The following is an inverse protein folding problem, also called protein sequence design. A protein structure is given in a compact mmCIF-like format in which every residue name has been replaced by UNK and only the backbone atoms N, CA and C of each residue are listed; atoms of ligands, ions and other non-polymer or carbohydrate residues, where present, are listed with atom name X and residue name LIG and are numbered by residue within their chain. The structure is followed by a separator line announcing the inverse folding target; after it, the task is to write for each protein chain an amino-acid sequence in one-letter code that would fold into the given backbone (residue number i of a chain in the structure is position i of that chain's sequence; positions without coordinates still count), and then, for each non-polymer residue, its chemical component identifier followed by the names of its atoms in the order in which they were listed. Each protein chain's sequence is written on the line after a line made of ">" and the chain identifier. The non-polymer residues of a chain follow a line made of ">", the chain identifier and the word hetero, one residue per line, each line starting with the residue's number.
data_IF_146865736082
#
_entry.id   IF_146865736082
#
_cell.length_a   1.000
_cell.length_b   1.000
_cell.length_c   1.000
_cell.angle_alpha   90.00
_cell.angle_beta   90.00
_cell.angle_gamma   90.00
#
_symmetry.space_group_name_H-M   'P 1'
#
loop_
_entity.id
_entity.type
_entity.pdbx_description
1 polymer ?
#
# COMPACT_ATOMS: atom_id res chain seq x y z
N UNK A 1 -8.31 16.90 -15.47
CA UNK A 1 -8.27 18.32 -15.43
C UNK A 1 -7.31 18.86 -14.83
N UNK A 2 -7.30 20.39 -15.60
CA UNK A 2 -5.81 20.57 -15.14
C UNK A 2 -5.63 21.76 -13.95
N UNK A 3 -5.29 21.60 -12.76
CA UNK A 3 -5.70 22.59 -11.56
C UNK A 3 -4.31 23.32 -11.41
N UNK A 4 -3.75 24.64 -10.95
CA UNK A 4 -2.88 24.66 -10.92
C UNK A 4 -2.95 25.73 -9.26
N UNK A 5 -1.94 25.38 -8.08
CA UNK A 5 -2.06 25.49 -6.96
C UNK A 5 -1.03 26.86 -7.41
N UNK A 6 -1.44 27.97 -7.61
CA UNK A 6 -0.34 29.04 -7.13
C UNK A 6 0.38 29.37 -5.62
N UNK A 7 -0.13 28.97 -4.92
CA UNK A 7 0.43 28.92 -3.53
C UNK A 7 0.60 27.56 -2.68
N UNK A 8 1.21 27.51 -1.60
CA UNK A 8 0.83 26.81 -0.78
C UNK A 8 -0.52 26.72 -0.32
N UNK A 9 -1.55 25.49 -0.02
CA UNK A 9 -2.57 25.51 0.85
C UNK A 9 -2.23 25.40 2.27
N UNK A 10 -3.11 26.19 3.09
CA UNK A 10 -2.74 26.70 4.41
C UNK A 10 -2.30 25.25 5.25
N UNK A 11 -3.30 24.23 4.89
CA UNK A 11 -3.27 22.87 5.45
C UNK A 11 -2.19 22.04 4.92
N UNK A 12 -1.74 22.62 3.91
CA UNK A 12 -0.74 21.59 2.80
C UNK A 12 0.40 20.81 4.15
N UNK A 13 0.11 19.29 4.62
CA UNK A 13 1.48 19.02 5.22
C UNK A 13 3.17 19.20 5.26
N UNK A 14 3.40 19.82 6.02
CA UNK A 14 5.05 19.98 6.01
C UNK A 14 6.14 18.75 5.57
N UNK A 15 5.46 17.76 6.46
CA UNK A 15 5.97 16.50 6.76
C UNK A 15 4.91 15.85 6.34
N UNK A 16 5.85 14.18 5.78
CA UNK A 16 5.26 13.30 5.12
C UNK A 16 5.51 11.98 5.93
N UNK A 17 4.85 11.90 6.98
CA UNK A 17 5.27 11.03 8.11
C UNK A 17 4.06 9.72 8.05
N UNK A 18 2.83 9.96 7.69
CA UNK A 18 2.29 9.36 7.17
C UNK A 18 1.03 8.49 6.09
N UNK A 19 0.37 7.60 5.91
CA UNK A 19 -0.09 7.70 4.65
C UNK A 19 -1.32 8.52 4.51
N UNK A 20 -1.55 9.23 5.81
CA UNK A 20 -2.24 10.00 5.18
C UNK A 20 -2.52 11.53 5.36
N UNK A 21 -0.94 11.84 5.62
CA UNK A 21 -0.37 12.77 4.87
C UNK A 21 0.35 12.87 3.70
N UNK A 22 0.18 11.68 2.72
CA UNK A 22 0.36 11.63 1.59
C UNK A 22 -0.35 11.84 0.83
N UNK A 23 -2.06 11.18 1.29
CA UNK A 23 -2.92 11.43 0.51
C UNK A 23 -3.48 13.43 0.71
N UNK A 24 -3.62 13.32 2.04
CA UNK A 24 -3.51 15.02 2.18
C UNK A 24 -3.23 16.10 0.79
N UNK A 25 -1.60 15.69 1.11
CA UNK A 25 -0.82 16.37 0.33
C UNK A 25 -0.95 16.52 -1.43
N UNK A 26 -1.48 15.20 -1.65
CA UNK A 26 -1.41 14.71 -3.31
C UNK A 26 -3.13 15.70 -3.74
N UNK A 27 -3.96 15.20 -2.59
CA UNK A 27 -5.30 15.77 -2.78
C UNK A 27 -4.88 17.43 -2.69
N UNK A 28 -4.62 18.38 -2.05
CA UNK A 28 -4.55 20.01 -1.92
C UNK A 28 -3.61 20.20 -3.09
N UNK A 29 -2.55 19.44 -3.39
CA UNK A 29 -1.84 19.84 -4.77
C UNK A 29 -2.45 19.94 -6.00
N UNK A 30 -3.40 18.67 -5.73
CA UNK A 30 -4.18 19.24 -7.18
C UNK A 30 -5.21 19.42 -6.91
N UNK A 31 -5.89 20.31 -5.87
CA UNK A 31 -6.29 21.32 -5.89
C UNK A 31 -7.88 20.75 -5.37
N UNK A 32 -8.28 19.43 -5.15
CA UNK A 32 -9.46 18.89 -4.91
C UNK A 32 -10.15 18.88 -3.57
N UNK A 33 -11.56 18.90 -3.44
CA UNK A 33 -11.99 18.65 -2.25
C UNK A 33 -11.89 17.05 -1.82
N UNK A 34 -12.46 16.92 -0.18
CA UNK A 34 -12.29 15.56 0.10
C UNK A 34 -12.88 14.68 -0.86
N UNK A 35 -14.63 15.16 -1.01
CA UNK A 35 -15.45 14.50 -1.44
C UNK A 35 -15.13 13.82 -3.29
N UNK A 36 -14.31 14.84 -3.51
CA UNK A 36 -13.91 14.24 -5.09
C UNK A 36 -12.88 12.93 -4.71
N UNK A 37 -11.78 13.33 -3.78
CA UNK A 37 -11.14 12.45 -3.97
C UNK A 37 -11.20 11.13 -3.49
N UNK A 38 -12.52 11.12 -2.15
CA UNK A 38 -12.96 10.25 -1.33
C UNK A 38 -13.76 9.24 -2.61
N UNK A 39 -14.85 9.90 -3.21
CA UNK A 39 -15.41 9.10 -4.66
C UNK A 39 -14.65 8.22 -5.55
N UNK A 40 -13.21 9.25 -5.62
CA UNK A 40 -11.98 8.19 -6.55
C UNK A 40 -11.40 6.97 -6.11
N UNK A 41 -11.33 7.06 -4.60
CA UNK A 41 -10.88 6.38 -3.89
C UNK A 41 -11.81 4.99 -3.32
N UNK A 42 -13.43 5.00 -3.50
CA UNK A 42 -14.14 3.96 -3.73
C UNK A 42 -14.52 4.86 -1.89
N UNK A 43 -14.56 5.31 -0.87
CA UNK A 43 -14.38 5.92 0.13
C UNK A 43 -15.82 7.06 0.29
N UNK A 44 -16.35 7.14 1.70
CA UNK A 44 -17.29 8.51 1.94
C UNK A 44 -16.32 9.76 2.26
N UNK A 45 -16.72 10.47 2.36
CA UNK A 45 -15.75 11.69 2.51
C UNK A 45 -15.27 12.00 4.09
N UNK A 46 -16.31 11.03 4.91
CA UNK A 46 -16.25 10.90 6.22
C UNK A 46 -15.03 9.95 6.64
N UNK A 47 -14.95 9.00 6.06
CA UNK A 47 -13.35 8.02 5.96
C UNK A 47 -12.32 9.13 5.08
N UNK A 48 -12.07 9.58 4.42
CA UNK A 48 -11.38 10.09 3.69
C UNK A 48 -10.87 11.34 5.04
N UNK A 49 -11.56 12.03 5.63
CA UNK A 49 -11.03 12.86 6.24
C UNK A 49 -10.29 11.72 7.80
N UNK A 50 -11.46 10.81 7.99
CA UNK A 50 -10.54 10.03 9.37
C UNK A 50 -8.65 10.01 8.84
N UNK A 51 -8.78 9.34 7.52
CA UNK A 51 -7.30 9.45 7.08
C UNK A 51 -6.67 10.20 6.92
N UNK A 52 -7.03 11.11 6.61
CA UNK A 52 -6.26 12.11 6.17
C UNK A 52 -5.61 12.86 7.56
N UNK A 53 -6.92 12.38 8.69
CA UNK A 53 -6.19 13.15 9.95
C UNK A 53 -5.74 11.99 10.88
N UNK A 54 -5.33 10.80 10.57
CA UNK A 54 -4.18 10.03 11.54
C UNK A 54 -5.36 9.31 12.57
N UNK A 55 -6.61 9.48 12.26
CA UNK A 55 -7.85 8.88 12.93
C UNK A 55 -7.95 7.41 13.23
N UNK A 56 -7.65 6.67 11.66
CA UNK A 56 -7.67 5.97 11.27
C UNK A 56 -6.69 5.19 10.09
N UNK A 57 -6.33 4.26 10.05
CA UNK A 57 -5.87 4.01 8.65
C UNK A 57 -6.55 3.15 7.32
N UNK A 58 -6.56 3.08 6.53
CA UNK A 58 -7.03 2.63 5.45
C UNK A 58 -7.14 0.94 5.18
N UNK A 59 -8.24 0.23 5.35
CA UNK A 59 -8.21 -0.84 4.81
C UNK A 59 -7.41 -1.22 3.84
N UNK A 60 -6.82 -2.25 3.61
CA UNK A 60 -6.19 -2.58 2.56
C UNK A 60 -6.48 -3.08 1.02
N UNK A 61 -7.94 -3.23 1.22
CA UNK A 61 -8.71 -3.25 -0.09
C UNK A 61 -8.87 -1.90 -0.88
N UNK A 62 -8.53 -0.65 -0.40
CA UNK A 62 -8.28 0.73 -0.77
C UNK A 62 -7.16 0.95 -1.10
N UNK A 63 -6.03 0.25 -1.10
CA UNK A 63 -4.37 0.58 -1.16
C UNK A 63 -4.16 0.57 -2.92
N UNK A 64 -4.68 -0.27 -3.46
CA UNK A 64 -4.94 -0.29 -5.03
C UNK A 64 -5.01 1.14 -5.38
N UNK A 65 -6.45 2.02 -5.07
CA UNK A 65 -6.46 3.13 -5.51
C UNK A 65 -6.12 3.89 -4.44
N UNK A 66 -5.66 4.03 -3.94
CA UNK A 66 -4.65 4.87 -3.12
C UNK A 66 -3.27 5.15 -3.85
N UNK A 67 -2.63 3.91 -3.86
CA UNK A 67 -1.48 3.63 -4.63
C UNK A 67 -1.64 4.48 -5.91
N UNK A 68 -2.89 4.02 -6.60
CA UNK A 68 -2.74 4.70 -8.42
C UNK A 68 -3.17 6.21 -8.12
N UNK A 69 -3.82 6.76 -7.24
CA UNK A 69 -4.09 8.56 -7.02
C UNK A 69 -2.44 8.93 -6.60
N UNK A 70 -1.81 8.36 -5.40
CA UNK A 70 -0.95 8.89 -5.38
C UNK A 70 0.47 8.90 -6.73
N UNK A 71 0.35 7.58 -7.51
CA UNK A 71 1.24 7.60 -8.40
C UNK A 71 2.84 6.86 -7.85
N UNK A 72 2.64 6.78 -6.50
CA UNK A 72 4.19 6.27 -6.48
C UNK A 72 3.20 5.19 -4.92
N UNK A 73 4.84 4.56 -4.32
CA UNK A 73 4.15 3.39 -2.81
C UNK A 73 4.79 4.40 -1.96
N UNK A 74 4.37 4.99 -0.84
CA UNK A 74 4.70 5.49 0.15
C UNK A 74 5.91 4.86 1.48
N UNK A 75 5.76 3.61 1.45
CA UNK A 75 6.02 2.89 2.45
C UNK A 75 7.83 2.87 1.70
N UNK A 76 8.49 2.61 2.72
CA UNK A 76 10.00 2.55 2.57
C UNK A 76 9.93 0.94 1.63
N UNK A 77 11.39 0.85 1.07
CA UNK A 77 11.78 0.18 -0.24
C UNK A 77 11.64 -1.22 0.29
N UNK A 78 10.89 -2.41 -0.20
CA UNK A 78 10.75 -3.64 0.29
C UNK A 78 12.27 -4.52 0.14
N UNK A 79 12.72 -4.51 1.02
CA UNK A 79 14.44 -5.04 1.29
C UNK A 79 14.09 -6.63 1.43
N UNK A 80 13.68 -6.75 2.87
CA UNK A 80 13.57 -7.93 3.13
C UNK A 80 11.97 -8.82 2.88
N UNK A 81 12.43 -10.24 2.85
CA UNK A 81 11.15 -11.17 1.77
C UNK A 81 9.45 -11.06 2.71
N UNK A 82 9.47 -10.10 3.93
CA UNK A 82 8.28 -9.82 4.70
C UNK A 82 8.31 -8.40 4.45
N UNK A 83 9.00 -7.29 3.95
CA UNK A 83 8.51 -6.78 3.60
C UNK A 83 8.30 -6.24 1.78
N UNK A 84 8.36 -7.15 0.90
CA UNK A 84 8.09 -7.75 -0.16
C UNK A 84 6.61 -8.32 -0.37
N UNK A 85 6.47 -9.14 0.95
CA UNK A 85 5.35 -9.14 0.61
C UNK A 85 4.15 -9.16 0.97
N UNK A 86 4.31 -7.81 2.05
CA UNK A 86 3.71 -7.32 2.68
C UNK A 86 2.82 -5.91 1.59
N UNK A 87 4.25 -5.41 0.25
CA UNK A 87 4.46 -4.80 -0.16
C UNK A 87 2.85 -5.16 -1.44
N UNK A 88 3.18 -6.57 -1.86
CA UNK A 88 2.35 -7.33 -2.72
C UNK A 88 1.26 -7.19 -2.21
N UNK A 89 1.07 -7.60 -0.81
CA UNK A 89 -0.77 -7.22 -0.63
C UNK A 89 -1.22 -5.95 -1.02
N UNK A 90 -0.59 -4.93 -0.69
CA UNK A 90 -1.14 -3.58 -0.61
C UNK A 90 -1.42 -3.37 -2.17
N UNK A 91 -0.82 -3.48 -3.05
CA UNK A 91 -0.63 -3.72 -4.62
C UNK A 91 -2.20 -4.56 -5.21
N UNK A 92 -2.74 -5.85 -4.51
CA UNK A 92 -3.51 -6.11 -4.69
C UNK A 92 -4.32 -5.95 -3.96
N UNK A 93 -4.34 -5.12 -2.83
CA UNK A 93 -5.68 -4.74 -1.88
C UNK A 93 -5.99 -5.94 -1.13
N UNK A 94 -4.94 -7.24 -0.94
CA UNK A 94 -5.76 -8.66 -0.20
C UNK A 94 -5.03 -8.79 1.19
N UNK A 95 -5.61 -9.39 1.90
CA UNK A 95 -5.80 -9.61 3.17
C UNK A 95 -4.96 -10.40 3.37
N UNK A 96 -4.20 -10.96 4.33
CA UNK A 96 -3.16 -11.76 4.57
C UNK A 96 -4.36 -13.60 4.38
N UNK A 97 -5.48 -13.55 4.57
CA UNK A 97 -6.03 -14.89 4.22
C UNK A 97 -6.34 -14.67 2.86
N UNK A 98 -6.86 -14.00 2.37
CA UNK A 98 -6.83 -14.15 0.85
C UNK A 98 -5.65 -14.16 -0.17
N UNK A 99 -3.90 -13.45 0.53
CA UNK A 99 -3.21 -13.55 -0.58
C UNK A 99 -2.47 -15.21 0.29
N UNK A 100 -2.88 -15.82 0.99
CA UNK A 100 -2.36 -16.90 1.34
C UNK A 100 -3.09 -17.83 0.72
N UNK A 101 -4.38 -17.59 0.52
CA UNK A 101 -5.30 -18.62 -0.34
C UNK A 101 -4.71 -18.12 -1.68
N UNK A 102 -4.27 -17.26 -2.50
CA UNK A 102 -3.08 -17.11 -3.68
C UNK A 102 -2.64 -18.15 -3.61
N UNK A 103 -1.70 -18.22 -2.78
CA UNK A 103 -0.02 -18.65 -2.43
C UNK A 103 -0.07 -20.33 -2.74
N UNK A 104 -1.34 -20.44 -2.02
CA UNK A 104 -1.44 -22.04 -1.48
C UNK A 104 -0.88 -22.54 -0.24
N UNK A 105 -1.04 -21.59 0.79
CA UNK A 105 -0.52 -21.73 2.36
C UNK A 105 -1.73 -21.30 2.84
N UNK A 106 -1.47 -22.21 4.36
CA UNK A 106 -2.48 -21.43 5.36
C UNK A 106 -2.14 -19.96 5.88
N UNK A 107 -3.08 -19.54 6.01
CA UNK A 107 -2.30 -18.03 7.00
C UNK A 107 -1.62 -17.92 7.63
N UNK A 108 -1.78 -18.43 8.69
CA UNK A 108 -1.02 -18.59 9.84
C UNK A 108 0.72 -18.61 9.36
N UNK A 109 0.86 -19.93 8.17
CA UNK A 109 1.98 -19.81 7.66
C UNK A 109 2.32 -18.26 6.83
N UNK A 110 1.69 -17.67 6.19
CA UNK A 110 1.78 -16.54 5.74
C UNK A 110 2.10 -15.21 6.53
N UNK A 111 1.64 -15.68 7.60
CA UNK A 111 1.42 -14.14 8.94
C UNK A 111 3.20 -14.07 9.49
N UNK A 112 3.24 -15.83 9.76
CA UNK A 112 4.90 -16.19 9.85
C UNK A 112 6.02 -15.56 9.12
N UNK A 113 5.47 -15.83 7.89
CA UNK A 113 6.93 -15.13 6.94
C UNK A 113 6.86 -13.90 6.71
N UNK A 114 5.24 -13.03 7.24
CA UNK A 114 5.25 -11.25 7.33
C UNK A 114 5.73 -10.95 8.38
N UNK A 115 6.22 -11.67 9.48
CA UNK A 115 6.99 -11.01 10.85
C UNK A 115 8.18 -11.91 10.84
N UNK A 116 8.90 -12.31 9.71
CA UNK A 116 10.49 -12.66 9.32
C UNK A 116 10.46 -13.77 11.32
N UNK A 117 9.73 -14.47 11.32
CA UNK A 117 9.68 -15.63 12.08
C UNK A 117 9.36 -16.98 11.26
N UNK A 118 9.41 -17.20 10.49
CA UNK A 118 9.92 -18.60 9.54
C UNK A 118 10.01 -18.08 8.08
N UNK A 119 10.78 -19.14 7.10
CA UNK A 119 11.04 -18.73 6.08
C UNK A 119 10.69 -19.74 4.90
N UNK A 120 10.11 -19.34 3.20
CA UNK A 120 8.92 -20.32 2.90
C UNK A 120 10.89 -21.28 2.52
N UNK A 121 10.10 -22.57 2.26
CA UNK A 121 10.70 -23.12 1.07
C UNK A 121 11.00 -23.02 0.03
N UNK A 122 11.82 -23.86 -0.09
CA UNK A 122 12.12 -23.61 -2.25
C UNK A 122 10.56 -23.73 -3.17
N UNK A 123 9.98 -24.31 -3.22
CA UNK A 123 8.65 -24.96 -3.08
C UNK A 123 7.69 -23.59 -2.95
N UNK A 124 7.44 -22.83 -1.94
CA UNK A 124 6.74 -22.15 -1.53
C UNK A 124 7.44 -20.58 -1.95
N UNK A 125 8.63 -20.44 -2.18
CA UNK A 125 9.19 -19.33 -2.80
C UNK A 125 9.32 -18.98 -4.41
N UNK A 126 8.93 -20.47 -5.20
CA UNK A 126 9.02 -20.37 -6.49
C UNK A 126 7.82 -19.81 -6.84
N UNK A 127 6.62 -20.17 -6.05
CA UNK A 127 5.05 -19.70 -5.73
C UNK A 127 5.29 -17.68 -5.58
N UNK A 128 5.86 -17.98 -4.46
CA UNK A 128 6.30 -16.36 -4.10
C UNK A 128 6.52 -15.20 -5.30
N UNK A 129 7.78 -16.00 -6.26
CA UNK A 129 8.58 -14.95 -6.88
C UNK A 129 7.79 -14.97 -8.29
N UNK A 130 6.76 -16.01 -8.48
CA UNK A 130 5.54 -15.78 -9.35
C UNK A 130 4.41 -14.77 -9.30
N UNK A 131 4.35 -14.61 -8.05
CA UNK A 131 3.19 -13.33 -7.70
C UNK A 131 3.72 -11.89 -7.83
N UNK A 132 5.21 -12.34 -7.45
CA UNK A 132 6.16 -10.58 -7.82
C UNK A 132 6.36 -10.45 -9.25
N UNK A 133 6.47 -11.80 -9.84
CA UNK A 133 7.11 -11.26 -11.26
C UNK A 133 5.27 -10.88 -12.11
N UNK A 134 4.17 -11.45 -11.57
CA UNK A 134 2.97 -10.87 -12.18
C UNK A 134 2.65 -9.72 -11.75
N UNK A 135 3.32 -8.91 -10.38
CA UNK A 135 3.01 -7.44 -10.42
C UNK A 135 4.11 -6.46 -10.45
N UNK A 136 5.20 -6.99 -11.88
CA UNK A 136 6.17 -6.21 -12.50
C UNK A 136 7.61 -6.24 -10.96
N UNK A 137 7.54 -6.93 -9.60
CA UNK A 137 8.44 -6.98 -8.98
C UNK A 137 9.20 -7.77 -8.89
N UNK A 138 10.56 -7.38 -8.55
CA UNK A 138 11.87 -8.31 -8.50
C UNK A 138 11.61 -9.42 -7.63
N UNK A 139 11.78 -10.67 -8.28
CA UNK A 139 12.07 -11.75 -7.27
C UNK A 139 13.20 -11.73 -5.96
N UNK A 140 12.92 -12.49 -4.80
CA UNK A 140 13.45 -12.55 -3.63
C UNK A 140 14.60 -14.09 -3.56
N UNK A 141 16.01 -14.11 -3.65
CA UNK A 141 16.45 -14.58 -3.62
C UNK A 141 17.05 -14.93 -2.38
N UNK A 142 16.77 -14.59 -1.08
CA UNK A 142 17.34 -14.60 0.41
C UNK A 142 18.32 -13.08 0.54
N UNK A 143 18.68 -13.08 2.01
CA UNK A 143 19.14 -12.18 2.34
C UNK A 143 20.53 -12.44 2.23
N UNK A 144 20.88 -13.43 1.85
CA UNK A 144 22.99 -13.09 1.79
C UNK A 144 23.46 -13.41 0.53
N UNK A 145 22.88 -12.97 -0.36
CA UNK A 145 23.38 -12.48 -1.87
C UNK A 145 24.10 -11.13 -1.94
#
# INVERSE_FOLDING_TARGET
>A
MTLKATRTPINYPKTLETLGDHIKRRRLTLGFFQRQVAAELGADETTLFRWEHNIVLPQIHYFPQILKFLGYDPFPASVTLADKLRAARRRLGSTQTAFAEQLGVDPVTLRKWEQDKAQPNTRSLKIINRQFAAQGTAPYYGANR
#
